data_IF_065387803160
#
_entry.id   IF_065387803160
#
_cell.length_a   1.000
_cell.length_b   1.000
_cell.length_c   1.000
_cell.angle_alpha   90.00
_cell.angle_beta   90.00
_cell.angle_gamma   90.00
#
_symmetry.space_group_name_H-M   'P 1'
#
loop_
_entity.id
_entity.type
_entity.pdbx_description
1 polymer ?
#
# COMPACT_ATOMS: atom_id res chain seq x y z
N UNK A 1 56.13 20.05 -25.96
CA UNK A 1 56.64 20.31 -24.60
C UNK A 1 55.24 19.37 -23.89
N UNK A 2 55.97 18.40 -23.09
CA UNK A 2 54.35 17.60 -22.17
C UNK A 2 54.56 18.12 -20.97
N UNK A 3 53.28 18.88 -20.75
CA UNK A 3 52.91 19.77 -19.43
C UNK A 3 52.44 18.69 -18.60
N UNK A 4 53.07 18.24 -17.64
CA UNK A 4 52.52 17.11 -16.12
C UNK A 4 51.48 18.11 -15.45
N UNK A 5 50.27 17.52 -15.48
CA UNK A 5 49.13 18.41 -15.08
C UNK A 5 48.88 17.56 -13.59
N UNK A 6 49.27 17.98 -12.66
CA UNK A 6 48.93 17.46 -11.23
C UNK A 6 47.29 17.58 -10.93
N UNK A 7 46.47 16.37 -10.66
CA UNK A 7 45.29 16.48 -9.83
C UNK A 7 45.52 16.29 -8.55
N UNK A 8 44.68 16.77 -7.48
CA UNK A 8 44.47 16.69 -5.80
C UNK A 8 43.44 15.15 -5.65
N UNK A 9 43.51 14.43 -5.27
CA UNK A 9 42.44 13.10 -5.46
C UNK A 9 41.06 13.70 -4.44
N UNK A 10 40.22 13.63 -4.55
CA UNK A 10 38.91 14.09 -4.05
C UNK A 10 37.91 15.19 -4.49
N UNK A 11 37.12 15.63 -3.87
CA UNK A 11 35.82 17.19 -4.53
C UNK A 11 35.63 17.52 -3.71
N UNK A 12 36.76 19.05 -3.56
CA UNK A 12 36.67 20.26 -3.35
C UNK A 12 35.36 21.13 -3.63
N UNK A 13 34.11 21.06 -2.69
CA UNK A 13 32.89 22.13 -2.93
C UNK A 13 33.22 23.17 -1.74
N UNK A 14 34.17 23.48 -1.28
CA UNK A 14 34.19 25.00 -0.31
C UNK A 14 34.64 26.11 -1.10
N UNK A 15 35.23 26.07 -2.53
CA UNK A 15 35.87 26.94 -3.26
C UNK A 15 35.28 27.17 -4.29
N UNK A 16 35.26 28.24 -4.87
CA UNK A 16 34.45 28.60 -6.10
C UNK A 16 35.04 28.15 -7.26
N UNK A 17 34.57 27.18 -8.57
CA UNK A 17 35.27 26.97 -9.54
C UNK A 17 36.52 27.65 -9.80
N UNK A 18 36.48 28.67 -10.36
CA UNK A 18 38.15 29.25 -10.99
C UNK A 18 39.13 29.55 -9.52
N UNK A 19 38.82 29.32 -8.45
CA UNK A 19 39.78 29.05 -7.60
C UNK A 19 40.31 27.55 -7.32
N UNK A 20 39.71 26.83 -7.77
CA UNK A 20 39.85 24.99 -7.32
C UNK A 20 40.84 24.65 -8.77
N UNK A 21 41.68 25.73 -8.81
CA UNK A 21 42.76 25.07 -10.02
C UNK A 21 43.62 23.87 -9.53
N UNK A 22 43.61 22.89 -10.33
CA UNK A 22 44.41 21.61 -9.86
C UNK A 22 43.18 20.74 -9.11
N UNK A 23 42.10 20.87 -8.93
CA UNK A 23 41.38 20.09 -7.96
C UNK A 23 40.21 19.63 -8.25
N UNK A 24 39.24 18.69 -8.46
CA UNK A 24 38.11 18.56 -8.46
C UNK A 24 37.35 19.19 -8.04
N UNK A 25 35.70 19.98 -8.51
CA UNK A 25 34.94 20.50 -8.07
C UNK A 25 33.38 20.02 -7.78
N UNK A 26 33.02 19.12 -9.49
CA UNK A 26 32.27 18.00 -8.99
C UNK A 26 32.86 17.01 -9.87
N UNK A 27 32.16 15.59 -9.81
CA UNK A 27 32.31 14.14 -10.55
C UNK A 27 31.13 13.30 -10.04
N UNK A 28 30.69 12.49 -11.08
CA UNK A 28 29.76 11.96 -10.95
C UNK A 28 30.69 10.07 -11.50
N UNK A 29 30.25 9.36 -11.05
CA UNK A 29 30.65 7.81 -11.37
C UNK A 29 32.10 7.91 -11.55
N UNK A 30 32.65 8.10 -10.55
CA UNK A 30 34.09 8.80 -10.37
C UNK A 30 34.70 8.21 -8.84
N UNK A 31 35.10 7.06 -8.74
CA UNK A 31 36.38 7.44 -7.08
C UNK A 31 37.71 7.33 -7.37
N UNK A 32 38.07 7.73 -6.45
CA UNK A 32 39.56 8.37 -6.43
C UNK A 32 40.01 7.18 -5.25
N UNK A 33 41.32 6.41 -6.38
CA UNK A 33 41.89 5.15 -5.75
C UNK A 33 43.72 5.67 -6.25
N UNK A 34 44.43 4.92 -4.75
CA UNK A 34 45.40 5.34 -4.94
C UNK A 34 45.88 6.92 -6.07
N UNK A 35 45.30 7.71 -5.15
CA UNK A 35 45.68 8.90 -6.13
C UNK A 35 45.31 10.06 -7.45
N UNK A 36 44.71 8.48 -7.95
CA UNK A 36 43.90 8.76 -9.48
C UNK A 36 42.78 8.63 -9.45
N UNK A 37 41.75 9.47 -10.44
CA UNK A 37 40.20 9.09 -10.38
C UNK A 37 40.26 7.70 -11.32
N UNK A 38 39.00 7.09 -10.62
CA UNK A 38 38.97 5.62 -11.41
C UNK A 38 37.35 5.63 -11.65
N UNK A 39 36.68 5.21 -13.06
CA UNK A 39 35.71 5.53 -13.53
C UNK A 39 34.55 3.84 -12.65
N UNK A 40 33.94 4.15 -11.97
CA UNK A 40 32.87 3.36 -11.03
C UNK A 40 31.91 2.37 -12.05
N UNK A 41 32.25 1.46 -12.27
CA UNK A 41 30.82 0.87 -12.56
C UNK A 41 29.73 1.20 -12.59
N UNK A 42 29.12 0.87 -13.94
CA UNK A 42 27.47 0.94 -13.33
C UNK A 42 26.79 0.49 -11.98
N UNK A 43 25.60 0.40 -12.00
CA UNK A 43 24.85 -0.48 -11.23
C UNK A 43 24.33 -1.41 -11.84
N UNK A 44 24.14 -3.05 -11.75
CA UNK A 44 23.61 -3.97 -12.01
C UNK A 44 22.42 -4.01 -11.59
N UNK A 45 21.53 -4.50 -11.98
CA UNK A 45 20.13 -5.24 -11.24
C UNK A 45 20.44 -6.41 -10.58
N UNK A 46 20.23 -6.39 -9.19
CA UNK A 46 20.67 -7.79 -8.96
C UNK A 46 19.29 -8.65 -9.06
N UNK A 47 18.69 -10.32 -9.12
CA UNK A 47 17.91 -10.81 -9.71
C UNK A 47 17.09 -10.96 -11.11
N UNK A 48 17.96 -10.43 -11.99
CA UNK A 48 17.02 -10.31 -13.27
C UNK A 48 17.32 -12.42 -13.80
N UNK A 49 17.55 -13.35 -12.77
CA UNK A 49 17.55 -14.28 -13.07
C UNK A 49 16.61 -14.96 -12.49
N UNK A 50 15.32 -15.27 -13.48
CA UNK A 50 14.14 -16.31 -12.90
C UNK A 50 13.32 -15.68 -12.00
N UNK A 51 12.50 -14.44 -12.59
CA UNK A 51 10.78 -14.15 -11.91
C UNK A 51 11.28 -13.56 -10.41
N UNK A 52 12.52 -13.58 -10.06
CA UNK A 52 12.55 -13.19 -8.66
C UNK A 52 12.67 -11.63 -8.77
N UNK A 53 11.45 -10.94 -9.26
CA UNK A 53 11.43 -9.22 -8.27
C UNK A 53 10.94 -9.43 -7.31
N UNK A 54 11.78 -7.72 -6.74
CA UNK A 54 10.91 -7.51 -5.43
C UNK A 54 9.76 -7.36 -5.58
N UNK A 55 8.28 -7.63 -5.22
CA UNK A 55 7.61 -7.02 -4.91
C UNK A 55 6.94 -5.99 -4.00
N UNK A 56 6.70 -5.00 -4.46
CA UNK A 56 6.24 -3.44 -3.63
C UNK A 56 7.91 -2.59 -3.89
N UNK A 57 7.89 -1.91 -2.44
CA UNK A 57 8.84 -0.79 -2.49
C UNK A 57 9.55 -1.29 -1.27
N UNK A 58 11.18 -1.32 -1.12
CA UNK A 58 12.02 -1.33 -0.30
C UNK A 58 11.52 -0.65 0.70
N UNK A 59 11.58 -1.11 2.20
CA UNK A 59 11.79 -0.28 3.43
C UNK A 59 12.24 -0.66 4.14
N UNK A 60 12.87 -2.06 4.44
CA UNK A 60 13.67 -2.52 5.68
C UNK A 60 15.07 -3.42 4.51
N UNK A 61 16.16 -3.26 5.06
CA UNK A 61 17.15 -4.13 4.60
C UNK A 61 18.31 -4.01 6.38
N UNK A 62 18.31 -5.58 6.69
CA UNK A 62 19.36 -6.45 7.62
C UNK A 62 20.22 -7.18 6.89
N UNK A 63 21.45 -7.09 7.00
CA UNK A 63 22.36 -8.26 6.83
C UNK A 63 22.54 -8.88 7.90
N UNK A 64 22.87 -10.48 7.87
CA UNK A 64 23.56 -11.19 8.93
C UNK A 64 24.19 -12.62 8.26
N UNK A 65 24.96 -12.98 9.21
CA UNK A 65 25.65 -14.32 8.64
C UNK A 65 25.27 -15.40 10.49
N UNK A 66 24.52 -16.47 9.49
CA UNK A 66 24.60 -17.74 10.76
C UNK A 66 25.38 -18.03 11.25
N UNK A 67 25.21 -18.78 12.34
CA UNK A 67 26.37 -20.10 12.89
C UNK A 67 26.84 -20.76 12.17
N UNK A 68 26.68 -21.17 10.80
CA UNK A 68 26.42 -22.08 9.50
C UNK A 68 27.49 -21.93 8.16
N UNK A 69 27.80 -19.97 8.86
CA UNK A 69 28.73 -19.05 7.71
C UNK A 69 28.04 -18.90 6.59
N UNK A 70 26.66 -18.92 6.85
CA UNK A 70 25.66 -18.69 5.45
C UNK A 70 25.42 -17.44 5.56
N UNK A 71 25.30 -16.48 4.66
CA UNK A 71 25.18 -15.17 4.52
C UNK A 71 23.83 -14.91 3.97
N UNK A 72 22.57 -14.00 5.31
CA UNK A 72 21.70 -13.25 5.02
C UNK A 72 21.15 -11.99 4.47
N UNK A 73 20.86 -11.77 3.50
CA UNK A 73 19.86 -10.47 3.41
C UNK A 73 18.71 -10.49 3.93
N UNK A 74 17.85 -9.52 5.01
CA UNK A 74 16.84 -10.08 4.87
C UNK A 74 16.35 -8.46 4.35
N UNK A 75 15.09 -8.84 3.42
CA UNK A 75 14.51 -7.07 2.99
C UNK A 75 13.12 -7.08 2.93
N UNK A 76 12.59 -6.16 3.42
CA UNK A 76 11.19 -5.83 3.85
C UNK A 76 11.06 -4.87 2.32
N UNK A 77 9.69 -5.25 1.93
CA UNK A 77 9.25 -4.31 1.16
C UNK A 77 7.69 -4.42 1.91
N UNK A 78 7.04 -2.63 1.81
CA UNK A 78 5.62 -2.34 1.93
C UNK A 78 4.80 -3.71 1.52
N UNK A 79 4.83 -5.25 0.78
CA UNK A 79 4.21 -5.91 0.38
C UNK A 79 4.66 -7.35 1.06
N UNK A 80 6.27 -7.72 0.95
CA UNK A 80 6.58 -8.87 1.63
C UNK A 80 8.03 -8.86 2.38
N UNK A 81 8.10 -10.00 2.66
CA UNK A 81 9.44 -9.92 3.51
C UNK A 81 10.00 -11.12 2.87
N UNK A 82 11.16 -11.01 2.33
CA UNK A 82 12.22 -11.73 1.54
C UNK A 82 13.50 -11.77 2.29
N UNK A 83 13.86 -13.31 2.53
CA UNK A 83 15.12 -13.53 2.45
C UNK A 83 16.15 -13.66 1.06
N UNK A 84 17.17 -13.02 1.08
CA UNK A 84 18.38 -13.44 0.32
C UNK A 84 19.28 -14.17 0.41
N UNK A 85 19.63 -15.03 -0.26
CA UNK A 85 20.85 -15.80 -0.07
C UNK A 85 21.13 -16.47 -1.59
N UNK A 86 22.29 -16.68 -1.61
CA UNK A 86 23.02 -17.59 -2.76
C UNK A 86 22.56 -16.42 -4.00
N UNK A 87 22.43 -15.44 -4.25
CA UNK A 87 21.65 -14.62 -5.49
C UNK A 87 20.38 -15.08 -6.08
N UNK A 88 19.93 -15.79 -4.78
CA UNK A 88 18.00 -16.14 -4.74
C UNK A 88 17.39 -15.36 -3.78
N UNK A 89 15.78 -14.82 -3.78
CA UNK A 89 15.31 -14.13 -3.17
C UNK A 89 14.24 -15.22 -2.65
N UNK A 90 13.76 -15.54 -1.31
CA UNK A 90 13.07 -15.85 -1.12
C UNK A 90 12.24 -15.54 -0.24
N UNK A 91 10.78 -15.76 -0.60
CA UNK A 91 9.56 -15.28 0.26
C UNK A 91 9.31 -15.71 1.60
N UNK A 92 9.43 -15.52 2.32
CA UNK A 92 9.69 -15.91 3.86
C UNK A 92 8.74 -14.98 4.66
N UNK A 93 8.03 -14.49 4.07
CA UNK A 93 6.66 -13.50 4.75
C UNK A 93 5.46 -13.96 5.33
N UNK A 94 5.00 -13.69 6.57
CA UNK A 94 4.08 -14.23 7.50
C UNK A 94 2.77 -14.74 6.67
N UNK A 95 2.34 -15.88 7.14
CA UNK A 95 0.52 -15.69 6.61
C UNK A 95 -0.05 -15.48 7.66
N UNK A 96 -0.69 -14.73 7.57
CA UNK A 96 -1.46 -14.26 8.68
C UNK A 96 -3.52 -15.58 8.54
N UNK A 97 -3.73 -15.95 7.31
CA UNK A 97 -5.13 -16.68 7.40
C UNK A 97 -4.61 -17.72 6.12
N UNK A 98 -5.32 -19.31 6.38
CA UNK A 98 -5.24 -19.87 5.30
C UNK A 98 -6.87 -20.47 5.30
N UNK A 99 -7.34 -20.04 3.98
CA UNK A 99 -9.00 -20.63 3.95
C UNK A 99 -8.86 -21.45 2.83
N UNK A 100 -9.58 -22.71 2.84
CA UNK A 100 -9.62 -23.69 1.82
C UNK A 100 -10.94 -23.13 1.05
N UNK A 101 -11.51 -23.20 -0.06
CA UNK A 101 -12.51 -22.54 -0.90
C UNK A 101 -12.73 -23.82 -2.07
N UNK A 102 -13.47 -23.83 -2.10
CA UNK A 102 -13.97 -25.09 -3.33
C UNK A 102 -15.49 -23.86 -3.91
N UNK A 103 -15.37 -24.01 -5.33
CA UNK A 103 -16.26 -23.25 -6.60
C UNK A 103 -16.67 -21.77 -6.34
N UNK A 104 -15.21 -21.40 -5.88
CA UNK A 104 -15.05 -20.09 -5.13
C UNK A 104 -14.98 -18.48 -6.16
N UNK A 105 -14.99 -19.32 -7.44
CA UNK A 105 -13.82 -18.27 -8.44
C UNK A 105 -14.97 -18.18 -9.44
N UNK A 106 -15.16 -16.96 -9.90
CA UNK A 106 -16.34 -16.64 -10.83
C UNK A 106 -15.23 -15.29 -11.67
N UNK A 107 -15.69 -15.57 -12.73
CA UNK A 107 -15.18 -14.85 -14.43
C UNK A 107 -16.16 -13.69 -15.04
N UNK A 108 -16.08 -12.67 -15.85
CA UNK A 108 -17.29 -12.45 -16.58
C UNK A 108 -15.92 -12.29 -18.13
N UNK A 109 -16.85 -12.88 -18.94
CA UNK A 109 -16.50 -12.29 -20.81
C UNK A 109 -15.83 -11.24 -20.67
N UNK A 110 -15.13 -11.19 -21.39
CA UNK A 110 -14.56 -9.29 -21.41
C UNK A 110 -14.11 -8.63 -20.30
N UNK A 111 -13.29 -9.21 -19.61
CA UNK A 111 -12.95 -8.45 -18.26
C UNK A 111 -12.22 -9.39 -17.35
N UNK A 112 -11.01 -8.49 -17.26
CA UNK A 112 -9.92 -9.23 -16.52
C UNK A 112 -10.22 -9.35 -14.57
N UNK A 113 -11.50 -9.00 -14.66
CA UNK A 113 -11.33 -9.37 -12.72
C UNK A 113 -12.14 -10.55 -12.74
N UNK A 114 -11.40 -10.75 -11.79
CA UNK A 114 -11.59 -12.50 -11.23
C UNK A 114 -11.81 -12.26 -9.72
N UNK A 115 -13.42 -13.00 -9.26
CA UNK A 115 -14.18 -12.81 -8.31
C UNK A 115 -13.71 -14.06 -7.39
N UNK A 116 -13.28 -14.04 -5.86
CA UNK A 116 -13.12 -14.76 -4.97
C UNK A 116 -14.23 -14.84 -4.23
N UNK A 117 -14.66 -15.56 -3.90
CA UNK A 117 -16.26 -15.65 -2.62
C UNK A 117 -15.70 -17.19 -1.41
N UNK A 118 -15.64 -16.12 -0.50
CA UNK A 118 -15.50 -17.08 0.67
C UNK A 118 -17.17 -17.34 1.58
N UNK A 119 -17.04 -18.47 2.17
CA UNK A 119 -18.34 -18.96 2.68
C UNK A 119 -18.49 -18.30 3.80
N UNK A 120 -17.95 -17.34 4.32
CA UNK A 120 -17.79 -16.19 5.86
C UNK A 120 -16.73 -15.16 5.38
N UNK A 121 -16.72 -13.83 6.16
CA UNK A 121 -16.10 -13.34 6.10
C UNK A 121 -14.39 -13.69 6.30
N UNK A 122 -13.46 -12.64 5.70
CA UNK A 122 -12.18 -13.04 5.33
C UNK A 122 -11.46 -12.07 5.49
N UNK A 123 -11.89 -10.68 6.56
CA UNK A 123 -11.25 -9.46 6.74
C UNK A 123 -9.88 -9.42 5.92
N UNK A 124 -9.98 -9.63 4.95
CA UNK A 124 -8.95 -8.94 3.69
C UNK A 124 -9.29 -7.34 3.11
N UNK A 125 -8.31 -6.60 2.99
CA UNK A 125 -8.38 -5.83 2.44
C UNK A 125 -8.34 -4.99 0.99
N UNK A 126 -8.66 -4.38 0.71
CA UNK A 126 -8.06 -3.68 -0.56
C UNK A 126 -6.27 -3.39 -0.88
N UNK A 127 -5.75 -3.99 -1.76
CA UNK A 127 -4.18 -4.07 -1.87
C UNK A 127 -2.83 -4.91 -0.61
N UNK A 128 -4.31 -5.65 0.13
CA UNK A 128 -3.69 -7.21 0.76
C UNK A 128 -3.37 -8.18 -0.16
N UNK A 129 -2.09 -8.56 0.34
CA UNK A 129 -1.72 -9.70 -0.97
C UNK A 129 -2.23 -11.38 -0.49
N UNK A 130 -2.54 -12.15 -1.41
CA UNK A 130 -2.80 -13.48 -1.16
C UNK A 130 -1.85 -14.14 -2.38
N UNK A 131 -1.67 -15.29 -1.40
CA UNK A 131 -1.13 -16.18 -2.39
C UNK A 131 -2.53 -17.36 -2.43
N UNK A 132 -2.54 -17.79 -4.08
CA UNK A 132 -3.11 -19.06 -4.36
C UNK A 132 -2.69 -20.28 -4.38
N UNK A 133 -3.09 -21.22 -3.81
CA UNK A 133 -2.67 -22.62 -4.26
C UNK A 133 -3.83 -23.77 -4.38
N UNK A 134 -3.24 -25.37 -4.59
CA UNK A 134 -3.69 -26.20 -4.85
C UNK A 134 -4.81 -26.08 -6.27
N UNK A 135 -4.37 -25.31 -7.07
CA UNK A 135 -6.09 -25.45 -8.51
C UNK A 135 -5.86 -26.60 -9.09
N UNK A 136 -6.67 -26.94 -8.88
CA UNK A 136 -6.66 -28.53 -9.91
C UNK A 136 -7.54 -28.48 -11.20
N UNK A 137 -8.52 -27.86 -11.65
CA UNK A 137 -9.18 -27.04 -12.56
C UNK A 137 -10.30 -26.05 -12.79
N UNK A 138 -10.17 -25.27 -14.16
CA UNK A 138 -10.96 -24.35 -14.16
C UNK A 138 -11.69 -24.41 -14.96
N UNK A 139 -13.33 -24.55 -14.79
CA UNK A 139 -13.99 -25.04 -15.78
C UNK A 139 -14.40 -23.55 -16.70
N UNK A 140 -15.01 -23.47 -17.65
CA UNK A 140 -15.01 -22.50 -18.40
C UNK A 140 -14.75 -20.80 -18.61
N UNK A 141 -13.34 -21.02 -18.72
CA UNK A 141 -12.65 -20.36 -18.48
C UNK A 141 -11.54 -20.18 -19.45
N UNK A 142 -10.53 -19.23 -19.81
CA UNK A 142 -9.59 -19.01 -20.96
C UNK A 142 -8.47 -19.07 -19.82
N UNK A 143 -8.48 -19.20 -18.73
CA UNK A 143 -7.38 -18.77 -17.36
C UNK A 143 -7.21 -20.73 -17.32
N UNK A 144 -5.65 -21.01 -16.94
CA UNK A 144 -5.57 -22.19 -16.52
C UNK A 144 -5.05 -22.21 -14.89
N UNK A 145 -5.42 -23.00 -14.47
CA UNK A 145 -5.10 -23.42 -13.03
C UNK A 145 -3.72 -22.65 -12.72
N UNK A 146 -2.25 -23.35 -13.79
CA UNK A 146 -1.20 -22.77 -13.63
C UNK A 146 -1.23 -20.92 -13.93
N UNK A 147 -2.10 -20.31 -14.44
CA UNK A 147 -2.42 -19.30 -13.76
C UNK A 147 -2.40 -18.39 -12.71
N UNK A 148 -2.84 -18.98 -11.85
CA UNK A 148 -3.38 -18.88 -10.44
C UNK A 148 -2.48 -19.58 -9.14
N UNK A 149 -2.04 -20.91 -10.00
CA UNK A 149 -1.34 -21.77 -8.78
C UNK A 149 0.26 -21.94 -7.94
N UNK A 150 0.04 -21.17 -6.60
CA UNK A 150 1.66 -21.01 -6.66
C UNK A 150 1.94 -19.15 -6.82
N UNK A 151 0.79 -18.61 -7.28
CA UNK A 151 0.43 -17.41 -7.35
C UNK A 151 0.41 -16.06 -6.48
N UNK A 152 1.03 -14.91 -6.60
CA UNK A 152 0.88 -14.26 -5.67
C UNK A 152 0.04 -13.45 -6.35
N UNK A 153 -1.55 -12.38 -5.92
CA UNK A 153 -2.17 -11.68 -6.25
C UNK A 153 -2.02 -10.87 -5.11
N UNK A 154 -2.08 -9.37 -5.46
CA UNK A 154 -3.21 -8.27 -4.95
C UNK A 154 -4.17 -7.58 -4.82
N UNK A 155 -5.21 -7.85 -3.65
CA UNK A 155 -6.36 -7.49 -3.95
C UNK A 155 -6.65 -6.19 -5.00
N UNK A 156 -7.66 -6.40 -5.52
CA UNK A 156 -7.94 -4.89 -6.46
C UNK A 156 -8.88 -4.28 -5.31
N UNK A 157 -10.47 -5.27 -4.98
CA UNK A 157 -11.35 -4.53 -4.24
C UNK A 157 -11.84 -5.92 -3.50
N UNK A 158 -12.50 -4.77 -2.42
CA UNK A 158 -13.47 -5.76 -1.45
C UNK A 158 -15.23 -5.63 -1.97
N UNK A 159 -15.80 -6.47 -2.55
CA UNK A 159 -17.16 -5.87 -3.15
C UNK A 159 -18.06 -6.19 -1.85
N UNK A 160 -17.88 -6.99 -1.05
CA UNK A 160 -18.09 -7.11 -0.09
C UNK A 160 -17.49 -8.36 1.31
N UNK A 161 -18.29 -8.00 2.60
CA UNK A 161 -17.50 -9.27 3.35
C UNK A 161 -16.80 -10.36 3.17
N UNK A 162 -17.64 -10.78 1.96
CA UNK A 162 -17.37 -12.50 1.86
C UNK A 162 -16.88 -12.53 0.51
N UNK A 163 -16.50 -11.64 -0.60
CA UNK A 163 -16.06 -11.44 -2.32
C UNK A 163 -14.60 -10.48 -1.81
N UNK A 164 -13.69 -10.53 -2.37
CA UNK A 164 -12.50 -10.03 -3.04
C UNK A 164 -12.33 -10.35 -4.31
N UNK A 165 -11.17 -9.21 -5.04
CA UNK A 165 -11.21 -9.29 -6.41
C UNK A 165 -10.18 -8.73 -7.17
N UNK A 166 -9.82 -9.58 -7.73
CA UNK A 166 -8.03 -9.50 -8.41
C UNK A 166 -8.23 -9.68 -9.93
N UNK A 167 -7.02 -8.72 -10.03
CA UNK A 167 -6.81 -8.16 -11.75
C UNK A 167 -6.16 -9.12 -12.55
N UNK A 168 -6.23 -9.66 -13.65
CA UNK A 168 -5.31 -10.61 -14.42
C UNK A 168 -4.62 -10.03 -15.15
N UNK A 169 -3.88 -10.11 -16.15
CA UNK A 169 -2.88 -9.68 -17.27
C UNK A 169 -3.81 -9.79 -18.50
N UNK A 170 -4.43 -10.03 -18.28
CA UNK A 170 -5.46 -10.20 -19.62
C UNK A 170 -6.90 -10.28 -19.63
N UNK A 171 -7.79 -10.21 -20.27
CA UNK A 171 -9.33 -10.17 -19.97
C UNK A 171 -9.83 -11.95 -20.35
N UNK A 172 -10.27 -12.25 -19.90
CA UNK A 172 -11.38 -13.35 -20.05
C UNK A 172 -12.09 -13.83 -21.25
N UNK A 173 -12.25 -14.61 -22.00
CA UNK A 173 -12.93 -14.91 -23.01
C UNK A 173 -13.84 -15.78 -22.07
N UNK A 174 -14.20 -16.19 -21.55
CA UNK A 174 -15.30 -17.29 -20.88
C UNK A 174 -15.72 -16.71 -20.04
N UNK A 175 -17.08 -17.33 -19.34
CA UNK A 175 -18.03 -16.72 -18.19
C UNK A 175 -18.26 -18.00 -17.74
N UNK A 176 -18.40 -17.24 -16.22
CA UNK A 176 -18.84 -18.08 -14.82
C UNK A 176 -17.90 -19.56 -14.79
N UNK A 177 -16.79 -19.09 -14.69
CA UNK A 177 -15.30 -19.99 -14.11
C UNK A 177 -15.69 -20.59 -12.83
N UNK A 178 -15.65 -21.66 -12.40
CA UNK A 178 -15.88 -22.60 -11.30
C UNK A 178 -14.79 -23.25 -11.18
N UNK A 179 -14.02 -23.54 -10.14
CA UNK A 179 -13.03 -24.06 -9.51
C UNK A 179 -13.71 -25.57 -8.85
N UNK A 180 -12.97 -26.61 -9.14
CA UNK A 180 -13.32 -28.12 -8.80
C UNK A 180 -12.21 -27.91 -7.33
N UNK A 181 -12.65 -28.53 -6.36
CA UNK A 181 -11.81 -28.70 -5.26
C UNK A 181 -11.11 -27.57 -4.41
N UNK A 182 -10.72 -28.14 -3.15
CA UNK A 182 -10.15 -27.18 -2.46
C UNK A 182 -8.92 -26.44 -2.82
N UNK A 183 -9.40 -24.87 -2.95
CA UNK A 183 -8.29 -23.99 -3.65
C UNK A 183 -7.83 -23.51 -2.35
N UNK A 184 -6.83 -23.06 -1.85
CA UNK A 184 -5.99 -22.53 -0.32
C UNK A 184 -5.86 -21.15 -1.03
N UNK A 185 -6.25 -20.55 -0.38
CA UNK A 185 -6.40 -18.89 -0.14
C UNK A 185 -5.58 -18.65 1.46
N UNK A 186 -4.20 -18.03 0.78
CA UNK A 186 -2.93 -17.82 1.82
C UNK A 186 -3.05 -16.08 1.82
N UNK A 187 -3.61 -15.67 2.85
CA UNK A 187 -3.68 -13.97 3.39
C UNK A 187 -2.24 -13.74 3.75
N UNK A 188 -1.68 -13.16 3.69
CA UNK A 188 -0.25 -12.54 4.00
C UNK A 188 -0.53 -11.38 4.52
N UNK A 189 0.17 -11.13 6.33
CA UNK A 189 0.32 -10.02 7.10
C UNK A 189 0.55 -8.57 6.19
N UNK A 190 -0.65 -7.93 6.08
CA UNK A 190 -0.57 -6.79 5.74
C UNK A 190 1.21 -5.88 6.32
N UNK A 191 1.13 -5.61 5.33
CA UNK A 191 2.21 -3.97 5.76
C UNK A 191 2.25 -3.13 5.95
N UNK A 192 1.13 -2.54 5.11
CA UNK A 192 0.68 -1.33 5.18
C UNK A 192 1.27 -0.43 3.55
N UNK A 193 1.21 0.43 3.30
CA UNK A 193 0.69 1.45 1.89
C UNK A 193 2.22 1.51 1.49
N UNK A 194 1.73 1.38 -0.11
CA UNK A 194 3.22 2.13 -0.53
C UNK A 194 3.81 3.17 -0.56
N UNK A 195 2.86 4.48 -0.12
CA UNK A 195 3.09 5.29 -0.13
C UNK A 195 2.05 6.20 1.31
N UNK A 196 2.41 7.28 1.71
CA UNK A 196 1.15 8.05 2.32
C UNK A 196 -0.08 8.07 1.64
N UNK A 197 -1.85 7.23 2.14
CA UNK A 197 -2.00 7.84 1.20
C UNK A 197 -3.45 8.07 1.98
N UNK A 198 -3.09 8.91 3.31
CA UNK A 198 -4.15 10.01 4.03
C UNK A 198 -3.37 10.71 4.86
N UNK A 199 -3.68 11.74 4.72
CA UNK A 199 -2.92 12.83 5.77
C UNK A 199 -3.25 14.27 5.43
N UNK A 200 -3.50 14.64 6.80
CA UNK A 200 -4.04 16.27 6.82
C UNK A 200 -2.44 16.90 7.57
N UNK A 201 -1.74 18.25 7.23
CA UNK A 201 -0.77 18.81 7.07
C UNK A 201 -0.37 20.05 5.80
N UNK A 202 0.77 20.30 5.99
CA UNK A 202 1.57 21.33 5.50
C UNK A 202 2.47 20.12 3.52
N UNK A 203 1.32 20.22 2.85
CA UNK A 203 2.11 19.97 1.83
C UNK A 203 0.83 18.80 1.48
N UNK A 204 0.00 18.30 2.05
CA UNK A 204 -0.37 16.71 1.92
C UNK A 204 -2.67 17.83 1.43
N UNK A 205 -2.80 18.10 0.35
CA UNK A 205 -3.71 18.41 -0.31
C UNK A 205 -4.00 19.84 -0.36
N UNK A 206 -5.52 20.28 -0.02
CA UNK A 206 -5.91 20.98 -0.04
C UNK A 206 -5.83 21.81 1.62
N UNK A 207 -5.94 23.32 2.18
CA UNK A 207 -5.66 23.51 3.21
C UNK A 207 -6.86 23.03 4.20
N UNK A 208 -6.59 22.23 5.55
CA UNK A 208 -7.72 22.14 6.29
C UNK A 208 -7.70 19.97 6.30
N UNK A 209 -6.47 19.52 5.38
CA UNK A 209 -6.49 18.09 4.84
C UNK A 209 -7.64 17.74 4.22
N UNK A 210 -7.13 17.11 2.82
CA UNK A 210 -8.15 16.39 2.44
C UNK A 210 -7.78 14.80 1.91
N UNK A 211 -8.49 13.82 1.97
CA UNK A 211 -8.55 12.56 1.39
C UNK A 211 -7.84 12.87 -0.08
N UNK A 212 -6.27 11.83 -0.27
CA UNK A 212 -6.13 11.73 -1.31
C UNK A 212 -6.52 12.08 -2.40
N UNK A 213 -7.79 11.44 -2.39
CA UNK A 213 -9.13 10.93 -3.71
C UNK A 213 -10.27 10.99 -2.76
N UNK A 214 -11.09 12.30 -2.69
CA UNK A 214 -12.08 12.58 -1.95
C UNK A 214 -12.87 11.93 -2.97
N UNK A 215 -14.48 11.43 -2.31
CA UNK A 215 -15.49 10.78 -3.01
C UNK A 215 -16.43 11.85 -3.80
N UNK A 216 -16.20 12.43 -5.19
CA UNK A 216 -17.39 13.28 -5.48
C UNK A 216 -18.14 12.81 -6.43
N UNK A 217 -19.13 13.69 -6.22
CA UNK A 217 -20.35 13.19 -7.29
C UNK A 217 -20.81 14.72 -7.91
N UNK A 218 -22.23 14.79 -8.16
CA UNK A 218 -22.68 16.24 -8.68
C UNK A 218 -23.70 16.12 -8.25
N UNK A 219 -24.32 17.80 -8.16
CA UNK A 219 -25.96 17.93 -7.81
C UNK A 219 -26.41 17.54 -8.82
N UNK A 220 -27.97 16.84 -8.56
CA UNK A 220 -29.31 16.81 -9.38
C UNK A 220 -30.34 17.53 -8.87
N UNK A 221 -30.46 18.51 -9.62
CA UNK A 221 -30.76 19.77 -9.55
C UNK A 221 -30.66 21.41 -8.98
N UNK A 222 -30.95 22.25 -9.29
CA UNK A 222 -29.76 23.53 -8.68
C UNK A 222 -30.50 23.17 -7.10
N UNK A 223 -28.98 23.86 -5.98
CA UNK A 223 -29.17 24.03 -4.86
C UNK A 223 -29.85 25.52 -4.43
N UNK A 224 -30.40 25.90 -4.36
CA UNK A 224 -31.18 27.80 -4.53
C UNK A 224 -30.33 28.33 -2.99
N UNK A 225 -30.10 29.50 -2.77
CA UNK A 225 -29.64 30.33 -1.65
C UNK A 225 -30.37 30.02 -0.31
N UNK A 226 -31.97 30.40 -0.85
CA UNK A 226 -32.81 30.08 0.49
C UNK A 226 -33.58 29.07 0.63
N UNK A 227 -33.54 27.70 0.11
CA UNK A 227 -33.56 26.57 -0.03
C UNK A 227 -32.93 25.84 0.72
N UNK A 228 -33.34 24.72 1.58
CA UNK A 228 -31.90 23.54 2.60
C UNK A 228 -31.99 22.51 1.96
N UNK A 229 -32.91 22.26 0.29
CA UNK A 229 -32.68 21.39 -0.66
C UNK A 229 -32.41 21.61 -1.81
N UNK A 230 -31.96 20.78 -2.89
CA UNK A 230 -32.21 20.81 -4.40
C UNK A 230 -33.56 21.10 -5.25
N UNK A 231 -33.82 21.26 -6.07
CA UNK A 231 -35.14 21.54 -6.61
C UNK A 231 -36.44 22.65 -5.96
N UNK A 232 -35.75 23.55 -5.14
CA UNK A 232 -37.10 24.53 -4.29
C UNK A 232 -37.81 23.24 -3.16
N UNK A 233 -37.18 22.41 -3.11
CA UNK A 233 -37.63 21.15 -1.89
C UNK A 233 -37.97 21.06 -0.68
N UNK A 234 -36.80 21.97 -0.19
CA UNK A 234 -36.71 22.52 1.06
C UNK A 234 -35.61 21.56 2.24
N UNK A 235 -35.46 20.32 2.31
CA UNK A 235 -35.39 18.89 3.20
C UNK A 235 -34.35 18.50 2.61
N UNK A 236 -33.55 18.50 1.61
CA UNK A 236 -32.57 17.10 1.30
C UNK A 236 -32.43 17.59 -0.22
N UNK A 237 -31.18 17.47 -0.49
CA UNK A 237 -29.97 17.27 -1.46
C UNK A 237 -30.38 16.44 -2.29
N UNK A 238 -30.34 16.22 -3.48
CA UNK A 238 -30.19 14.74 -4.32
C UNK A 238 -29.33 15.63 -5.38
N UNK A 239 -28.26 13.98 -4.95
CA UNK A 239 -27.30 14.28 -5.77
C UNK A 239 -27.12 12.82 -6.77
N UNK A 240 -26.58 12.97 -8.21
CA UNK A 240 -26.27 12.04 -9.16
C UNK A 240 -25.83 10.71 -8.58
N UNK A 241 -24.82 10.30 -7.42
CA UNK A 241 -24.82 9.25 -6.94
C UNK A 241 -24.65 9.53 -5.27
N UNK A 242 -24.77 8.80 -4.60
CA UNK A 242 -24.65 9.22 -3.23
C UNK A 242 -24.28 7.70 -2.37
N UNK A 243 -24.03 6.61 -3.20
CA UNK A 243 -23.71 5.58 -3.07
C UNK A 243 -22.33 5.33 -2.10
N UNK A 244 -21.20 6.46 -2.19
CA UNK A 244 -19.87 6.39 -1.61
C UNK A 244 -20.05 7.39 -0.24
N UNK A 245 -21.36 7.84 0.00
CA UNK A 245 -21.07 8.74 0.64
C UNK A 245 -21.55 7.99 2.11
N UNK A 246 -21.00 8.30 3.34
CA UNK A 246 -21.61 7.85 4.65
C UNK A 246 -23.24 7.83 4.91
N UNK A 247 -23.88 6.48 5.25
CA UNK A 247 -25.38 6.91 5.69
C UNK A 247 -25.52 7.07 6.93
N UNK A 248 -24.86 7.05 7.94
CA UNK A 248 -24.48 7.28 9.66
C UNK A 248 -23.86 8.32 9.94
N UNK A 249 -24.25 8.73 11.51
CA UNK A 249 -23.68 10.17 11.87
C UNK A 249 -23.89 11.27 11.07
N UNK A 250 -23.00 12.33 11.99
CA UNK A 250 -23.31 14.18 11.49
C UNK A 250 -21.91 13.61 9.89
N UNK A 251 -22.12 13.76 8.47
CA UNK A 251 -20.80 13.83 7.69
C UNK A 251 -21.50 15.39 7.15
N UNK A 252 -20.79 15.62 6.16
CA UNK A 252 -20.31 16.74 5.49
C UNK A 252 -20.12 16.84 4.08
N UNK A 253 -20.57 17.45 3.23
CA UNK A 253 -20.11 17.80 2.06
C UNK A 253 -19.57 19.14 1.75
N UNK A 254 -19.08 18.98 0.44
CA UNK A 254 -18.53 20.50 0.14
C UNK A 254 -18.90 21.01 -1.36
N UNK A 255 -19.33 21.69 -1.62
CA UNK A 255 -20.08 22.41 -2.78
C UNK A 255 -19.66 23.75 -2.37
N UNK A 256 -18.98 24.10 -4.23
CA UNK A 256 -17.92 25.25 -4.11
C UNK A 256 -17.25 25.60 -3.04
N UNK A 257 -17.56 26.54 -2.53
CA UNK A 257 -17.34 27.07 -0.77
C UNK A 257 -17.73 27.06 0.07
N UNK A 258 -18.84 26.22 0.05
CA UNK A 258 -19.79 25.85 0.92
C UNK A 258 -19.58 24.70 1.88
N UNK A 259 -20.03 24.26 3.04
CA UNK A 259 -20.03 23.30 3.53
C UNK A 259 -21.24 23.15 4.14
N UNK A 260 -21.72 21.99 4.13
CA UNK A 260 -23.04 20.61 4.51
C UNK A 260 -22.88 20.11 4.98
N UNK A 261 -23.88 19.78 6.12
CA UNK A 261 -23.84 18.65 6.69
C UNK A 261 -24.94 18.27 6.62
N UNK A 262 -24.94 16.39 6.54
CA UNK A 262 -26.07 15.89 6.64
C UNK A 262 -26.42 14.40 7.40
N UNK A 263 -27.07 13.94 7.61
CA UNK A 263 -27.17 13.21 8.55
C UNK A 263 -27.99 11.85 7.91
N UNK A 264 -28.02 11.40 7.00
CA UNK A 264 -28.34 10.11 6.22
C UNK A 264 -28.54 10.34 4.38
N UNK A 265 -28.49 9.38 4.06
CA UNK A 265 -28.78 8.82 2.53
C UNK A 265 -29.73 7.61 2.55
N UNK A 266 -30.26 7.94 1.05
CA UNK A 266 -31.51 7.45 0.91
C UNK A 266 -32.11 7.59 -0.31
N UNK A 267 -32.04 6.19 -0.90
CA UNK A 267 -32.41 5.54 -2.22
C UNK A 267 -30.59 5.99 -3.14
N UNK A 268 -29.74 5.93 -2.47
CA UNK A 268 -28.36 6.10 -3.32
C UNK A 268 -27.90 6.78 -3.41
N UNK A 269 -29.08 8.59 -3.51
CA UNK A 269 -28.80 9.46 -4.31
C UNK A 269 -29.22 10.58 -3.26
N UNK A 270 -30.18 10.30 -2.24
CA UNK A 270 -30.60 11.58 -1.82
C UNK A 270 -29.86 12.24 -0.55
N UNK A 271 -29.04 12.99 0.01
CA UNK A 271 -28.68 13.36 1.42
C UNK A 271 -30.16 13.84 2.45
N UNK A 272 -29.72 13.31 3.53
CA UNK A 272 -30.98 14.01 4.47
C UNK A 272 -30.47 14.58 5.82
N UNK A 273 -31.38 15.41 6.30
CA UNK A 273 -31.06 15.98 7.37
C UNK A 273 -29.78 17.29 8.14
N UNK A 274 -30.20 17.81 6.58
CA UNK A 274 -29.10 19.06 5.85
C UNK A 274 -29.26 20.24 6.85
N UNK A 275 -27.86 20.89 7.16
CA UNK A 275 -27.67 22.04 7.18
C UNK A 275 -26.84 22.85 6.62
N UNK A 276 -26.90 23.18 6.12
CA UNK A 276 -26.16 24.45 4.97
C UNK A 276 -25.48 25.99 5.75
N UNK A 277 -24.11 26.04 5.78
CA UNK A 277 -23.14 26.93 5.88
C UNK A 277 -22.60 26.41 7.40
N UNK A 278 -22.40 25.30 7.59
CA UNK A 278 -21.47 25.18 8.71
C UNK A 278 -20.15 25.00 8.38
N UNK A 279 -19.27 25.05 9.34
CA UNK A 279 -17.71 25.08 9.71
C UNK A 279 -17.03 26.47 9.23
N UNK A 280 -18.21 27.59 9.29
CA UNK A 280 -17.93 28.75 9.15
C UNK A 280 -17.90 28.91 7.43
N UNK A 281 -18.63 28.46 6.91
CA UNK A 281 -18.72 28.68 5.53
C UNK A 281 -20.34 29.28 4.88
N UNK A 282 -20.54 30.08 4.09
CA UNK A 282 -20.95 30.83 3.71
C UNK A 282 -21.69 30.50 2.99
N UNK A 283 -23.40 30.17 2.85
CA UNK A 283 -24.54 29.79 2.50
C UNK A 283 -24.27 30.43 0.96
N UNK A 284 -24.48 29.65 -0.28
CA UNK A 284 -24.84 30.27 -1.23
C UNK A 284 -25.72 29.49 -2.45
N UNK A 285 -25.78 30.08 -3.06
CA UNK A 285 -26.62 29.13 -4.84
C UNK A 285 -25.77 28.25 -5.42
N UNK A 286 -26.34 27.21 -5.96
CA UNK A 286 -24.82 26.15 -6.81
C UNK A 286 -25.97 25.30 -7.64
N UNK A 287 -25.36 25.55 -9.34
CA UNK A 287 -26.61 25.59 -10.67
C UNK A 287 -26.45 23.57 -10.17
N UNK A 288 -27.67 22.74 -11.03
CA UNK A 288 -27.65 21.76 -11.19
C UNK A 288 -26.00 20.97 -12.13
N UNK A 289 -25.85 20.25 -11.73
CA UNK A 289 -24.35 19.22 -12.10
C UNK A 289 -23.27 19.92 -11.33
N UNK A 290 -23.37 20.59 -9.98
CA UNK A 290 -22.31 21.58 -10.09
C UNK A 290 -21.44 20.41 -8.84
N UNK A 291 -20.25 20.39 -8.84
CA UNK A 291 -19.40 19.28 -8.25
C UNK A 291 -19.82 19.15 -6.61
N UNK A 292 -20.26 18.11 -5.72
CA UNK A 292 -20.28 18.08 -4.62
C UNK A 292 -19.48 16.98 -4.24
N UNK A 293 -18.01 17.39 -3.23
CA UNK A 293 -17.16 16.61 -2.18
C UNK A 293 -16.98 16.32 -1.41
N UNK A 294 -17.33 14.69 -0.67
CA UNK A 294 -17.25 14.24 0.11
C UNK A 294 -15.99 14.89 1.21
N UNK A 295 -16.66 15.79 2.00
CA UNK A 295 -15.74 16.52 3.61
C UNK A 295 -16.15 16.03 5.12
N UNK A 296 -16.54 14.92 4.93
CA UNK A 296 -16.63 14.72 5.74
C UNK A 296 -15.05 14.27 7.11
N UNK A 297 -14.29 14.01 6.00
CA UNK A 297 -12.30 13.64 7.00
C UNK A 297 -12.07 14.92 6.56
N UNK A 298 -12.45 16.06 6.17
CA UNK A 298 -12.21 17.65 6.14
C UNK A 298 -11.68 17.85 7.49
N UNK A 299 -10.82 18.55 8.58
CA UNK A 299 -11.22 18.98 9.58
C UNK A 299 -10.10 20.71 9.36
N UNK A 300 -10.71 21.32 10.07
CA UNK A 300 -10.03 22.63 10.65
C UNK A 300 -8.64 22.74 11.38
N UNK A 301 -8.11 24.11 11.06
CA UNK A 301 -7.28 24.10 11.54
C UNK A 301 -7.38 24.14 13.27
N UNK A 302 -6.69 23.01 14.52
CA UNK A 302 -7.10 23.58 15.65
C UNK A 302 -7.95 22.16 16.35
N UNK A 303 -8.94 21.49 15.16
CA UNK A 303 -9.13 20.39 15.24
C UNK A 303 -9.18 19.41 15.34
N UNK A 304 -8.94 18.12 16.57
CA UNK A 304 -8.38 16.82 16.25
C UNK A 304 -9.45 15.94 15.39
N UNK A 305 -8.23 15.83 14.49
CA UNK A 305 -8.84 14.78 13.34
C UNK A 305 -9.34 13.78 13.34
N UNK A 306 -10.57 13.37 12.86
CA UNK A 306 -11.32 11.86 13.53
C UNK A 306 -11.16 11.10 11.95
N UNK A 307 -10.70 10.05 13.19
CA UNK A 307 -10.57 8.89 12.06
C UNK A 307 -8.84 8.22 11.95
N UNK A 308 -8.07 7.55 11.13
CA UNK A 308 -7.01 6.85 11.12
C UNK A 308 -6.89 8.00 9.88
N UNK A 309 -5.90 9.32 10.43
CA UNK A 309 -5.83 10.42 9.17
C UNK A 309 -4.21 10.02 8.45
N UNK A 310 -3.78 9.15 9.39
CA UNK A 310 -2.35 9.08 8.52
C UNK A 310 -2.24 7.22 8.53
N UNK A 311 -2.58 7.13 7.17
CA UNK A 311 -1.72 5.66 6.87
C UNK A 311 -0.39 6.16 6.25
N UNK A 312 0.93 5.37 7.77
CA UNK A 312 1.96 5.79 6.90
C UNK A 312 2.71 4.28 5.90
N UNK A 313 3.42 4.75 5.77
CA UNK A 313 4.23 3.89 4.57
C UNK A 313 4.34 2.54 5.42
N UNK A 314 3.92 0.99 4.45
CA UNK A 314 4.26 -0.07 5.56
C UNK A 314 5.44 -0.10 5.83
N UNK A 315 6.27 -0.04 6.61
CA UNK A 315 7.37 -0.68 7.06
C UNK A 315 8.07 -1.38 7.13
N UNK A 316 9.39 -1.89 8.04
CA UNK A 316 9.80 -2.98 8.72
C UNK A 316 10.80 -2.44 9.44
N UNK A 317 11.11 -2.93 11.12
CA UNK A 317 12.05 -2.85 11.36
C UNK A 317 12.55 -4.44 11.94
N UNK A 318 13.84 -4.51 11.54
CA UNK A 318 14.27 -5.49 11.43
C UNK A 318 15.53 -6.08 11.71
N UNK A 319 16.11 -7.26 12.69
CA UNK A 319 17.09 -7.27 13.40
C UNK A 319 17.61 -8.79 13.46
N UNK A 320 18.45 -9.26 13.79
CA UNK A 320 18.69 -10.71 14.21
C UNK A 320 19.24 -10.66 15.60
N UNK A 321 19.13 -12.26 16.30
CA UNK A 321 19.18 -12.87 16.91
C UNK A 321 19.87 -13.91 17.39
N UNK A 322 21.19 -14.20 17.26
CA UNK A 322 21.95 -15.24 16.65
C UNK A 322 21.45 -15.57 15.24
N UNK A 323 21.39 -16.94 14.87
CA UNK A 323 20.63 -17.31 13.91
C UNK A 323 19.28 -17.10 13.14
N UNK A 324 18.78 -16.21 14.03
CA UNK A 324 16.93 -15.95 14.18
C UNK A 324 16.93 -14.92 13.18
N UNK A 325 16.33 -14.39 12.24
CA UNK A 325 16.24 -13.02 11.80
C UNK A 325 14.53 -12.36 12.63
N UNK A 326 14.72 -11.36 12.98
CA UNK A 326 13.38 -10.71 13.97
C UNK A 326 12.90 -9.42 13.58
N UNK A 327 11.71 -9.88 12.68
CA UNK A 327 11.19 -8.96 11.72
C UNK A 327 10.23 -8.29 12.71
N UNK A 328 9.58 -6.84 12.32
CA UNK A 328 8.59 -6.21 13.20
C UNK A 328 7.98 -5.50 11.92
N UNK A 329 6.61 -5.61 11.86
CA UNK A 329 5.98 -4.73 11.27
C UNK A 329 5.52 -3.15 11.67
N UNK A 330 6.18 -2.21 11.26
CA UNK A 330 5.62 -0.76 11.98
C UNK A 330 4.12 -1.07 12.25
N UNK A 331 3.89 -0.75 13.48
CA UNK A 331 2.88 -0.60 14.08
C UNK A 331 1.65 -2.40 14.04
N UNK A 332 2.36 -3.22 14.03
CA UNK A 332 2.10 -4.65 13.95
C UNK A 332 2.79 -5.37 14.84
N UNK A 333 3.09 -6.71 14.66
CA UNK A 333 3.47 -7.85 15.26
C UNK A 333 4.84 -7.90 14.50
N UNK A 334 5.48 -9.16 16.02
CA UNK A 334 6.92 -9.46 15.70
C UNK A 334 7.02 -10.41 15.91
N UNK A 335 7.82 -11.06 14.39
CA UNK A 335 8.31 -11.94 13.60
C UNK A 335 9.65 -12.88 13.61
N UNK A 336 9.59 -13.96 13.87
CA UNK A 336 11.08 -14.61 13.09
C UNK A 336 11.00 -15.72 12.42
N UNK A 337 12.48 -15.57 11.69
CA UNK A 337 12.86 -16.76 10.45
C UNK A 337 13.63 -17.33 11.00
N UNK A 338 13.90 -18.67 11.03
CA UNK A 338 15.19 -18.98 11.70
C UNK A 338 16.10 -19.50 10.63
N UNK A 339 17.18 -19.04 10.36
CA UNK A 339 18.15 -19.44 9.20
C UNK A 339 18.80 -20.24 9.68
N UNK A 340 19.03 -20.97 10.44
CA UNK A 340 19.83 -22.81 11.29
C UNK A 340 18.97 -23.55 10.63
N UNK A 341 17.47 -23.69 10.41
CA UNK A 341 16.84 -24.64 9.66
C UNK A 341 17.26 -25.21 8.50
N UNK A 342 17.26 -26.29 8.24
CA UNK A 342 18.09 -27.31 6.74
C UNK A 342 17.00 -26.65 5.50
N UNK A 343 16.02 -26.51 5.59
CA UNK A 343 14.65 -25.81 4.66
C UNK A 343 14.54 -24.45 5.19
N UNK A 344 15.49 -23.50 6.00
CA UNK A 344 15.36 -22.27 6.47
C UNK A 344 14.92 -21.53 4.55
N UNK A 345 14.96 -21.51 3.75
CA UNK A 345 14.77 -20.94 2.49
C UNK A 345 13.25 -21.69 1.82
N UNK A 346 12.38 -22.58 2.40
CA UNK A 346 11.05 -23.21 2.27
C UNK A 346 10.28 -22.49 2.93
N UNK A 347 11.01 -21.99 4.37
CA UNK A 347 10.04 -21.67 5.55
C UNK A 347 9.68 -20.46 5.36
N UNK A 348 8.53 -19.94 6.00
CA UNK A 348 8.06 -18.87 6.42
C UNK A 348 8.36 -18.05 7.89
N UNK A 349 8.52 -16.92 8.12
CA UNK A 349 8.15 -16.31 9.57
C UNK A 349 7.25 -16.68 10.28
N UNK A 350 7.16 -17.00 11.61
CA UNK A 350 6.37 -17.19 12.53
C UNK A 350 6.23 -15.87 13.50
N UNK A 351 4.60 -15.65 14.13
CA UNK A 351 4.74 -14.63 14.98
C UNK A 351 5.45 -15.43 16.46
N UNK A 352 5.91 -14.58 16.78
CA UNK A 352 6.38 -14.13 17.97
C UNK A 352 5.62 -14.27 19.18
N UNK A 353 5.03 -15.40 19.66
CA UNK A 353 4.11 -15.49 21.11
C UNK A 353 4.47 -14.77 22.21
N UNK A 354 3.84 -14.02 22.88
CA UNK A 354 3.60 -12.80 23.66
C UNK A 354 4.43 -11.65 23.15
N UNK A 355 4.93 -11.53 21.97
CA UNK A 355 5.31 -10.04 22.27
C UNK A 355 4.54 -9.33 21.59
N UNK A 356 4.50 -7.75 21.78
CA UNK A 356 3.46 -6.56 21.51
C UNK A 356 2.76 -6.64 20.25
N UNK A 357 1.39 -6.48 20.02
CA UNK A 357 1.38 -6.99 18.08
C UNK A 357 0.90 -5.31 17.95
N UNK A 358 1.45 -3.86 18.42
CA UNK A 358 1.77 -2.76 18.36
C UNK A 358 2.86 -2.45 18.27
N UNK A 359 3.91 -2.30 17.46
CA UNK A 359 5.34 -1.77 18.09
C UNK A 359 5.83 -1.41 16.64
N UNK A 360 6.50 0.32 17.32
CA UNK A 360 7.10 0.57 16.43
C UNK A 360 8.12 0.47 15.35
N UNK A 361 9.19 0.20 16.75
CA UNK A 361 10.36 -0.12 16.51
C UNK A 361 10.75 -1.15 17.20
N UNK A 362 12.16 -2.23 16.77
CA UNK A 362 12.37 -2.96 17.72
C UNK A 362 14.10 -3.22 17.74
N UNK A 363 14.97 -3.51 18.79
CA UNK A 363 16.33 -3.67 18.81
C UNK A 363 16.56 -4.98 19.23
N UNK A 364 17.62 -5.68 18.50
CA UNK A 364 17.70 -6.82 19.48
C UNK A 364 19.30 -6.24 20.63
N UNK A 365 19.18 -6.13 22.10
CA UNK A 365 20.36 -5.60 22.68
C UNK A 365 21.46 -7.07 22.82
N UNK A 366 22.72 -6.55 22.58
CA UNK A 366 23.73 -7.31 22.80
C UNK A 366 24.43 -6.62 23.08
N UNK A 367 24.90 -7.05 24.90
CA UNK A 367 25.63 -8.36 24.61
C UNK A 367 24.73 -9.19 25.47
N UNK A 368 23.36 -8.54 25.82
CA UNK A 368 22.69 -9.23 27.61
C UNK A 368 21.37 -10.15 26.95
N UNK A 369 21.36 -9.77 25.18
CA UNK A 369 20.64 -10.89 24.30
C UNK A 369 19.36 -11.03 25.03
N UNK A 370 18.58 -9.31 24.84
CA UNK A 370 17.34 -9.43 26.12
C UNK A 370 16.47 -8.80 24.41
#
# INVERSE_FOLDING_TARGET
>A
MLQKIGFQPGINKQISETAAEGQWVDCDNVRFRYGSPEKIGGWNQLGTINENELTGAGRGLHHFVNSLGRRYAIIGTNRILYAFSGGVFYDIHPIKTTTTLTNAFSTTNGSPIVTITFSGGHNINPQDIILLDNFSTITGSNFSASDFDEKKFMVTSVPSTNTITITMPSNETGSGATTSGGIRVQHYYPVGSAVQEKGFGWGLGSWGGQASNPVTTTLNGALLDDTAGTGGSGTSIVLADASQFPSTGTNFIQVGNEEISYTGVTGGTTLTGITRAVRNSTRSGHSDGATVTNSSDFVAWGEAASGDLVLEPGMWSIDNFGDKAICLIHDGEVFEWDSSLAIATQTRCNIISGAPTASRHMVVSTPDRH
#
